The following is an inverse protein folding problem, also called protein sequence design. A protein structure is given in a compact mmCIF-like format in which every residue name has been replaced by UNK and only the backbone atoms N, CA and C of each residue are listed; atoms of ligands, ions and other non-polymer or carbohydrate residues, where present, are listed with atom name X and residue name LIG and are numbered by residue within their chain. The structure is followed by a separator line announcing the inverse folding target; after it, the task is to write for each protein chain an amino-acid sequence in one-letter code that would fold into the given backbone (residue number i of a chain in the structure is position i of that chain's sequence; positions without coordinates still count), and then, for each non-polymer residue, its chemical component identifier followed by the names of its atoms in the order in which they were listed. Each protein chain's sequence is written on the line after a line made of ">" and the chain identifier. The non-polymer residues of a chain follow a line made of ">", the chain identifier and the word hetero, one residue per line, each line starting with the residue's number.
data_IF_904423984960
#
_entry.id   IF_904423984960
#
_cell.length_a   1.000
_cell.length_b   1.000
_cell.length_c   1.000
_cell.angle_alpha   90.00
_cell.angle_beta   90.00
_cell.angle_gamma   90.00
#
_symmetry.space_group_name_H-M   'P 1'
#
loop_
_entity.id
_entity.type
_entity.pdbx_description
1 polymer ?
#
# COMPACT_ATOMS: atom_id res chain seq x y z
N UNK A 1 5.81 -12.03 3.81
CA UNK A 1 6.18 -11.34 2.41
C UNK A 1 6.72 -10.12 2.25
N UNK A 2 5.45 -9.58 2.94
CA UNK A 2 5.64 -7.63 2.97
C UNK A 2 6.69 -7.18 3.87
N UNK A 3 6.98 -8.20 5.04
CA UNK A 3 8.31 -7.65 5.86
C UNK A 3 9.55 -7.53 5.06
N UNK A 4 9.61 -9.23 4.47
CA UNK A 4 10.60 -9.51 3.65
C UNK A 4 11.25 -8.94 3.16
N UNK A 5 10.39 -8.45 1.93
CA UNK A 5 10.62 -7.06 1.19
C UNK A 5 11.19 -5.92 1.67
N UNK A 6 10.41 -5.61 2.37
CA UNK A 6 10.73 -4.28 3.24
C UNK A 6 12.14 -4.42 3.56
N UNK A 7 12.72 -5.31 4.20
CA UNK A 7 14.13 -5.64 4.56
C UNK A 7 15.10 -5.61 3.63
N UNK A 8 15.30 -6.13 2.30
CA UNK A 8 16.05 -6.53 1.47
C UNK A 8 16.06 -5.28 0.26
N UNK A 9 14.87 -3.99 0.57
CA UNK A 9 14.80 -3.42 -0.24
C UNK A 9 14.63 -1.83 0.34
N UNK A 10 15.70 -0.62 -0.41
CA UNK A 10 14.99 0.76 0.07
C UNK A 10 13.70 0.76 0.29
N UNK A 11 13.10 1.20 1.24
CA UNK A 11 11.80 1.48 1.69
C UNK A 11 10.86 2.10 1.00
N UNK A 12 11.09 3.13 0.62
CA UNK A 12 10.34 3.73 -0.79
C UNK A 12 10.39 2.57 -1.68
N UNK A 13 10.98 1.79 -2.21
CA UNK A 13 10.84 0.66 -3.59
C UNK A 13 9.74 -0.22 -3.14
N UNK A 14 10.07 -0.91 -1.57
CA UNK A 14 8.93 -1.78 -1.15
C UNK A 14 8.22 -1.32 -0.84
N UNK A 15 7.33 0.19 -0.68
CA UNK A 15 6.09 0.83 -0.89
C UNK A 15 5.86 0.70 -1.89
N UNK A 16 6.84 0.88 -3.36
CA UNK A 16 6.06 1.19 -4.40
C UNK A 16 6.01 -0.51 -5.56
N UNK A 17 6.83 -1.21 -5.11
CA UNK A 17 6.60 -2.28 -5.97
C UNK A 17 5.32 -2.85 -4.81
N UNK A 18 4.65 -2.86 -3.49
CA UNK A 18 3.39 -3.63 -2.82
C UNK A 18 2.64 -2.53 -3.44
N UNK A 19 2.97 -1.35 -3.99
CA UNK A 19 1.45 -0.63 -4.16
C UNK A 19 1.49 -0.81 -5.69
N UNK A 20 2.09 -1.48 -6.85
CA UNK A 20 2.01 -1.75 -8.16
C UNK A 20 1.43 -3.28 -7.84
N UNK A 21 1.51 -4.13 -7.19
CA UNK A 21 1.01 -5.48 -6.99
C UNK A 21 -0.53 -5.19 -6.09
N UNK A 22 -0.86 -4.24 -5.31
CA UNK A 22 -2.22 -3.85 -5.30
C UNK A 22 -3.14 -3.00 -6.69
N UNK A 23 -2.21 -2.47 -7.03
CA UNK A 23 -3.04 -1.52 -8.05
C UNK A 23 -3.04 -2.94 -9.38
N UNK A 24 -2.24 -3.75 -9.27
CA UNK A 24 -2.97 -4.96 -10.38
C UNK A 24 -3.68 -6.30 -10.09
N UNK A 25 -3.55 -5.82 -8.55
CA UNK A 25 -4.96 -6.79 -8.06
C UNK A 25 -5.89 -6.38 -8.21
N UNK A 26 -6.03 -4.51 -8.27
CA UNK A 26 -7.75 -3.75 -8.35
C UNK A 26 -7.94 -3.72 -9.88
N UNK A 27 -7.13 -4.04 -10.43
CA UNK A 27 -7.25 -4.05 -12.01
C UNK A 27 -7.98 -5.47 -12.22
N UNK A 28 -7.11 -6.31 -11.77
CA UNK A 28 -7.95 -8.14 -12.16
C UNK A 28 -9.50 -8.03 -11.25
N UNK A 29 -9.33 -7.72 -10.29
CA UNK A 29 -11.19 -7.48 -10.19
C UNK A 29 -11.91 -6.69 -10.91
N UNK A 30 -11.57 -5.32 -11.38
CA UNK A 30 -12.27 -4.57 -12.39
C UNK A 30 -12.66 -5.48 -13.56
N UNK A 31 -11.83 -5.95 -13.87
CA UNK A 31 -11.61 -6.88 -15.36
C UNK A 31 -12.53 -8.30 -14.97
N UNK A 32 -12.30 -9.04 -13.74
CA UNK A 32 -13.49 -9.76 -13.16
C UNK A 32 -15.10 -9.27 -13.42
N UNK A 33 -15.35 -7.84 -13.08
CA UNK A 33 -16.47 -7.29 -13.21
C UNK A 33 -17.30 -6.70 -14.66
N UNK A 34 -16.12 -6.64 -15.44
CA UNK A 34 -16.31 -6.53 -16.73
C UNK A 34 -16.52 -8.09 -17.78
N UNK A 35 -16.50 -8.89 -17.25
CA UNK A 35 -16.54 -9.95 -18.21
C UNK A 35 -18.04 -10.24 -18.00
N UNK A 36 -18.78 -10.06 -16.72
CA UNK A 36 -20.17 -9.89 -16.49
C UNK A 36 -21.06 -11.51 -15.94
N UNK A 37 -19.74 -12.44 -16.10
CA UNK A 37 -20.13 -14.17 -15.93
C UNK A 37 -18.28 -14.61 -15.40
N UNK A 38 -18.03 -14.29 -14.40
CA UNK A 38 -16.55 -14.71 -14.05
C UNK A 38 -16.85 -16.13 -13.10
N UNK A 39 -16.19 -17.21 -13.19
CA UNK A 39 -16.13 -18.35 -12.71
C UNK A 39 -16.03 -18.09 -11.04
N UNK A 40 -16.56 -18.77 -10.35
CA UNK A 40 -16.51 -18.79 -8.87
C UNK A 40 -14.55 -18.97 -8.21
N UNK A 41 -14.57 -19.45 -9.27
CA UNK A 41 -12.66 -19.77 -9.04
C UNK A 41 -11.50 -18.62 -9.54
N UNK A 42 -12.46 -18.17 -10.28
CA UNK A 42 -11.85 -16.63 -10.25
C UNK A 42 -11.55 -15.58 -9.94
N UNK A 43 -12.65 -15.73 -8.79
CA UNK A 43 -13.64 -14.71 -7.86
C UNK A 43 -13.03 -15.06 -6.96
N UNK A 44 -12.69 -15.91 -6.50
CA UNK A 44 -11.86 -16.64 -5.10
C UNK A 44 -10.33 -16.16 -5.51
N UNK A 45 -9.56 -16.33 -6.17
CA UNK A 45 -8.36 -16.33 -6.65
C UNK A 45 -7.93 -14.82 -6.91
N UNK A 46 -8.98 -13.50 -7.40
CA UNK A 46 -8.18 -12.21 -7.71
C UNK A 46 -8.81 -12.21 -6.29
N UNK A 47 -9.92 -12.05 -5.46
CA UNK A 47 -10.06 -11.74 -3.97
C UNK A 47 -9.20 -12.24 -3.27
N UNK A 48 -8.59 -13.29 -3.50
CA UNK A 48 -7.14 -13.55 -2.29
C UNK A 48 -5.70 -12.57 -2.83
N UNK A 49 -5.86 -12.63 -3.88
CA UNK A 49 -4.50 -12.31 -4.50
C UNK A 49 -4.57 -10.50 -4.35
N UNK A 50 -5.86 -9.66 -4.05
CA UNK A 50 -5.98 -8.16 -3.82
C UNK A 50 -5.76 -8.60 -2.28
N UNK A 51 -5.99 -9.24 -1.40
CA UNK A 51 -5.83 -9.12 -0.31
C UNK A 51 -4.91 -9.10 0.16
N UNK A 52 -4.15 -10.29 -0.44
CA UNK A 52 -2.25 -10.35 -0.21
C UNK A 52 -1.46 -8.82 -0.41
N UNK A 53 -2.20 -8.40 -1.65
CA UNK A 53 -1.78 -7.02 -2.47
C UNK A 53 -1.58 -5.99 -1.12
N UNK A 54 -3.17 -6.20 -0.53
CA UNK A 54 -3.56 -5.05 0.46
C UNK A 54 -2.64 -5.32 1.43
N UNK A 55 -2.12 -6.49 1.94
CA UNK A 55 -1.75 -6.80 3.73
C UNK A 55 -0.24 -6.47 3.05
N UNK A 56 0.45 -6.97 2.23
CA UNK A 56 1.89 -6.42 1.32
C UNK A 56 2.01 -4.93 1.68
N UNK A 57 1.22 -3.70 1.25
CA UNK A 57 0.88 -2.69 1.41
C UNK A 57 0.94 -2.07 2.45
N UNK A 58 0.11 -2.66 3.32
CA UNK A 58 -0.12 -1.93 4.53
C UNK A 58 1.42 -2.28 5.57
N UNK A 59 2.08 -3.73 5.70
CA UNK A 59 2.98 -3.72 6.01
C UNK A 59 4.36 -2.80 5.49
N UNK A 60 4.16 -2.39 4.25
CA UNK A 60 5.45 -1.69 3.87
C UNK A 60 5.76 -0.21 4.15
N UNK A 61 3.85 0.60 4.21
CA UNK A 61 3.66 1.26 4.94
C UNK A 61 3.73 1.52 5.84
N UNK A 62 3.76 0.62 7.12
CA UNK A 62 3.84 1.04 8.58
C UNK A 62 5.43 1.10 8.64
N UNK A 63 6.22 0.23 7.70
CA UNK A 63 7.75 0.09 7.71
C UNK A 63 8.45 1.73 7.39
N UNK A 64 7.37 1.94 6.38
CA UNK A 64 8.12 3.76 5.78
C UNK A 64 7.78 4.42 6.92
N UNK A 65 6.40 4.22 7.76
CA UNK A 65 6.20 5.32 8.74
C UNK A 65 7.42 5.08 10.04
N UNK A 66 7.76 3.76 10.52
CA UNK A 66 8.18 3.13 11.17
C UNK A 66 10.08 3.99 10.86
N UNK A 67 10.55 4.36 9.72
CA UNK A 67 11.52 4.70 9.29
C UNK A 67 11.66 6.27 9.33
N UNK A 68 10.45 6.73 9.48
CA UNK A 68 10.64 8.53 9.49
C UNK A 68 9.99 9.11 10.72
N UNK A 69 10.13 8.10 11.97
CA UNK A 69 9.81 8.51 13.41
C UNK A 69 10.95 8.53 14.14
N UNK A 70 10.83 9.65 15.19
CA UNK A 70 12.21 10.45 15.99
C UNK A 70 12.08 8.97 16.87
N UNK A 71 13.31 8.52 17.08
CA UNK A 71 13.15 8.02 18.33
C UNK A 71 13.27 8.03 19.42
N UNK A 72 13.25 9.48 19.75
CA UNK A 72 13.32 10.28 21.32
C UNK A 72 11.79 9.81 21.80
N UNK A 73 10.96 10.33 20.77
CA UNK A 73 8.90 9.90 20.71
C UNK A 73 8.57 9.06 20.07
N UNK A 74 9.17 8.01 19.86
CA UNK A 74 8.88 6.70 18.71
C UNK A 74 7.93 6.12 18.88
N UNK A 75 7.67 5.97 20.29
CA UNK A 75 5.94 5.23 20.38
C UNK A 75 4.70 5.99 20.04
N UNK A 76 4.90 7.24 20.35
CA UNK A 76 4.02 8.55 20.54
C UNK A 76 3.75 8.97 19.12
N UNK A 77 4.71 9.21 18.01
CA UNK A 77 4.55 9.69 16.71
C UNK A 77 4.06 8.55 15.96
N UNK A 78 4.84 7.17 16.36
CA UNK A 78 4.13 5.88 15.26
C UNK A 78 2.85 5.71 15.90
N UNK A 79 2.13 5.47 16.85
CA UNK A 79 0.94 5.98 16.95
C UNK A 79 -0.21 6.99 16.58
N UNK A 80 -0.13 8.27 16.51
CA UNK A 80 -0.18 9.12 15.36
C UNK A 80 -0.41 8.67 14.27
N UNK A 81 0.47 8.50 13.51
CA UNK A 81 0.57 7.94 11.88
C UNK A 81 -0.14 6.69 11.87
N UNK A 82 0.03 5.75 12.37
CA UNK A 82 -0.99 4.69 12.43
C UNK A 82 -2.23 5.07 12.71
N UNK A 83 -3.08 5.82 13.33
CA UNK A 83 -4.10 6.41 13.93
C UNK A 83 -4.49 7.34 12.26
N UNK A 84 -3.73 7.91 12.10
CA UNK A 84 -3.95 9.10 10.60
C UNK A 84 -4.30 8.12 9.17
N UNK A 85 -3.16 6.65 9.53
CA UNK A 85 -3.42 5.73 8.19
C UNK A 85 -5.08 4.94 8.49
N UNK A 86 -5.29 4.40 9.75
CA UNK A 86 -6.80 4.19 10.05
C UNK A 86 -8.09 5.09 9.80
N UNK A 87 -7.63 5.94 9.77
CA UNK A 87 -8.83 7.57 9.50
C UNK A 87 -8.57 7.43 8.13
N UNK A 88 -8.13 7.46 7.55
CA UNK A 88 -7.53 8.03 6.03
C UNK A 88 -8.29 6.72 5.26
N UNK A 89 -8.37 5.64 5.92
CA UNK A 89 -9.31 4.38 5.29
C UNK A 89 -10.90 4.43 5.61
N UNK A 90 -11.00 4.95 6.62
CA UNK A 90 -12.26 4.98 7.44
C UNK A 90 -13.37 5.81 6.51
N UNK A 91 -13.17 6.39 5.73
CA UNK A 91 -14.43 6.85 4.39
C UNK A 91 -14.01 6.20 3.38
N UNK A 92 -13.03 5.79 2.69
CA UNK A 92 -13.49 4.74 1.83
C UNK A 92 -14.49 3.67 2.46
N UNK A 93 -14.34 2.60 3.41
CA UNK A 93 -14.98 1.41 4.06
C UNK A 93 -16.92 2.09 4.28
N UNK A 94 -16.70 3.62 4.60
CA UNK A 94 -18.36 4.09 5.20
C UNK A 94 -18.80 4.44 3.35
N UNK A 95 -18.42 4.60 2.21
CA UNK A 95 -18.92 5.74 1.03
C UNK A 95 -18.73 3.80 0.52
N UNK A 96 -17.68 3.10 0.55
CA UNK A 96 -18.17 1.56 -0.10
C UNK A 96 -19.63 0.90 -0.62
N UNK A 97 -20.34 1.22 0.16
CA UNK A 97 -21.84 0.29 0.25
C UNK A 97 -22.24 1.47 -0.42
N UNK A 98 -22.40 3.13 -0.22
CA UNK A 98 -23.37 3.65 -1.37
C UNK A 98 -22.81 3.75 -2.84
N UNK A 99 -21.33 3.99 -2.59
CA UNK A 99 -20.43 3.39 -3.89
C UNK A 99 -20.79 2.28 -5.03
N UNK A 100 -21.20 1.32 -4.12
CA UNK A 100 -21.52 -0.16 -4.99
C UNK A 100 -22.95 0.06 -5.63
N UNK A 101 -24.02 0.91 -4.41
CA UNK A 101 -25.33 0.62 -4.80
C UNK A 101 -25.55 2.15 -5.80
N UNK A 102 -25.18 3.12 -6.06
CA UNK A 102 -24.69 4.12 -6.86
C UNK A 102 -24.02 4.12 -8.27
N UNK A 103 -22.87 3.41 -8.08
CA UNK A 103 -21.65 2.86 -9.38
C UNK A 103 -22.20 1.57 -9.89
N UNK A 104 -22.83 1.04 -9.24
CA UNK A 104 -22.55 -0.56 -9.53
C UNK A 104 -21.19 -1.00 -8.93
N UNK A 105 -21.06 -2.40 -9.01
CA UNK A 105 -19.53 -3.10 -8.50
C UNK A 105 -18.23 -2.67 -9.72
N UNK A 106 -18.81 -2.41 -11.14
CA UNK A 106 -18.46 -2.39 -11.82
C UNK A 106 -17.27 -0.78 -11.76
N UNK A 107 -18.26 0.17 -11.46
CA UNK A 107 -17.86 1.56 -11.22
C UNK A 107 -16.88 1.59 -10.04
N UNK A 108 -17.26 0.97 -9.23
CA UNK A 108 -16.81 0.71 -7.40
C UNK A 108 -15.71 0.53 -7.35
N UNK A 109 -14.94 -0.62 -8.92
CA UNK A 109 -13.42 -1.16 -9.11
C UNK A 109 -13.24 -0.29 -9.26
N UNK A 110 -13.76 -0.01 -10.81
CA UNK A 110 -13.06 0.95 -11.68
C UNK A 110 -12.63 2.53 -10.62
N UNK A 111 -12.75 2.84 -9.81
CA UNK A 111 -12.50 3.62 -9.28
C UNK A 111 -11.57 3.67 -8.01
N UNK A 112 -11.48 2.50 -7.32
CA UNK A 112 -10.38 1.73 -6.86
C UNK A 112 -9.43 1.65 -7.72
N UNK A 113 -9.47 0.82 -8.73
CA UNK A 113 -8.24 1.13 -9.40
C UNK A 113 -7.42 2.35 -10.01
N UNK A 114 -8.34 3.13 -10.25
CA UNK A 114 -7.78 4.72 -10.64
C UNK A 114 -6.95 5.16 -9.43
N UNK A 115 -7.78 5.37 -8.19
CA UNK A 115 -7.34 5.48 -7.24
C UNK A 115 -5.58 4.86 -6.48
N UNK A 116 -5.88 3.32 -7.03
CA UNK A 116 -4.61 3.29 -7.02
C UNK A 116 -3.57 3.35 -7.82
N UNK A 117 -3.69 3.48 -9.08
CA UNK A 117 -2.81 4.28 -10.07
C UNK A 117 -2.71 5.52 -9.64
N UNK A 118 -3.57 6.54 -9.22
CA UNK A 118 -2.88 7.82 -8.64
C UNK A 118 -2.33 7.79 -7.40
N UNK A 119 -2.07 6.91 -6.78
CA UNK A 119 -1.22 6.25 -5.70
C UNK A 119 0.39 6.50 -6.17
N UNK A 120 0.32 5.38 -6.51
CA UNK A 120 1.66 5.28 -7.18
C UNK A 120 1.99 6.40 -8.21
N UNK A 121 1.54 7.16 -8.84
CA UNK A 121 1.72 8.83 -9.15
C UNK A 121 2.61 9.74 -8.55
N UNK A 122 1.52 9.63 -7.21
CA UNK A 122 2.01 10.08 -6.16
C UNK A 122 3.67 9.86 -5.23
N UNK A 123 4.03 8.78 -5.73
CA UNK A 123 5.27 8.07 -4.82
C UNK A 123 6.20 8.63 -6.58
N UNK A 124 5.76 9.25 -7.37
CA UNK A 124 7.08 9.51 -7.84
C UNK A 124 8.00 10.76 -7.63
N UNK A 125 7.34 11.62 -7.39
CA UNK A 125 8.27 12.75 -6.86
C UNK A 125 8.51 12.65 -5.11
N UNK A 126 7.87 11.40 -4.64
CA UNK A 126 8.37 11.12 -3.33
C UNK A 126 9.53 11.21 -3.02
N UNK A 127 9.77 9.97 -4.53
CA UNK A 127 11.20 9.49 -4.67
C UNK A 127 12.49 9.85 -5.13
N UNK A 128 12.11 11.39 -6.04
CA UNK A 128 13.29 12.15 -6.51
C UNK A 128 13.47 13.37 -5.10
N UNK A 129 12.95 13.06 -4.13
CA UNK A 129 12.86 13.96 -2.43
C UNK A 129 13.48 13.38 -1.43
N UNK A 130 14.04 12.16 -1.72
CA UNK A 130 15.14 11.28 -0.39
C UNK A 130 16.12 11.38 -0.74
N UNK A 131 16.33 12.46 -0.13
CA UNK A 131 18.00 12.66 0.40
C UNK A 131 18.63 11.26 0.42
N UNK A 132 19.84 10.85 -0.08
CA UNK A 132 20.56 9.56 0.27
C UNK A 132 20.75 9.80 1.78
N UNK A 133 19.99 9.69 2.72
CA UNK A 133 20.07 9.26 4.33
C UNK A 133 20.58 8.03 4.30
N UNK A 134 21.52 7.07 4.26
CA UNK A 134 21.18 6.07 4.96
C UNK A 134 22.79 5.43 4.85
N UNK A 135 23.47 5.82 4.22
CA UNK A 135 25.23 5.58 3.99
C UNK A 135 26.15 5.92 5.22
N UNK A 136 26.06 6.90 6.26
CA UNK A 136 26.83 7.04 7.08
C UNK A 136 26.90 7.22 8.28
N UNK A 137 25.92 5.90 8.85
CA UNK A 137 25.82 5.82 9.95
C UNK A 137 26.03 4.30 10.91
N UNK A 138 26.80 3.77 9.99
CA UNK A 138 27.41 2.65 10.93
C UNK A 138 28.63 3.05 11.68
N UNK A 139 28.99 3.18 12.50
CA UNK A 139 30.38 2.61 13.05
C UNK A 139 31.17 2.75 12.92
N UNK A 140 32.03 2.52 12.19
CA UNK A 140 33.56 1.81 11.79
C UNK A 140 33.91 0.80 12.82
N UNK A 141 34.03 -0.94 12.11
CA UNK A 141 33.74 -1.56 13.19
C UNK A 141 35.57 -1.58 14.55
N UNK A 142 35.01 -1.53 15.69
CA UNK A 142 36.25 -1.24 16.56
C UNK A 142 37.13 -2.50 16.01
N UNK A 143 38.10 -2.13 16.06
CA UNK A 143 39.66 -2.65 15.62
C UNK A 143 39.67 -3.01 17.13
N UNK A 144 39.68 -4.43 17.79
CA UNK A 144 40.34 -5.04 18.53
C UNK A 144 41.43 -5.09 18.09
#
# INVERSE_FOLDING_TARGET
>A
LGGAVAYRLPILSAVALTGIVRALSMAGEYYLTVLGKPSPSAVILATTFEHFGGGALTTAMFAFMMSRVDRRVGATHYTVLACIEILGKFPGRLLSGLLATSLGYRGMFGLGTALSFAFLLLLIPLSKSSPKVARAALPPPESD
#
